data_IF_636034669457
#
_entry.id   IF_636034669457
#
_cell.length_a   1.000
_cell.length_b   1.000
_cell.length_c   1.000
_cell.angle_alpha   90.00
_cell.angle_beta   90.00
_cell.angle_gamma   90.00
#
_symmetry.space_group_name_H-M   'P 1'
#
loop_
_entity.id
_entity.type
_entity.pdbx_description
1 polymer ?
#
# COMPACT_ATOMS: atom_id res chain seq x y z
N UNK A 1 20.40 9.94 -3.22
CA UNK A 1 18.78 9.82 -3.51
C UNK A 1 18.02 11.19 -3.14
N UNK A 2 17.26 11.66 -4.46
CA UNK A 2 16.68 12.72 -4.42
C UNK A 2 15.37 12.71 -4.21
N UNK A 3 14.76 13.23 -3.49
CA UNK A 3 13.73 13.36 -2.53
C UNK A 3 12.92 14.62 -2.89
N UNK A 4 11.62 14.30 -3.64
CA UNK A 4 10.93 15.40 -3.81
C UNK A 4 9.74 15.17 -3.73
N UNK A 5 8.54 15.90 -2.60
CA UNK A 5 7.50 16.10 -2.56
C UNK A 5 6.43 16.43 -3.75
N UNK A 6 5.77 16.07 -4.20
CA UNK A 6 4.90 16.27 -5.18
C UNK A 6 3.24 16.10 -4.55
N UNK A 7 2.48 16.83 -4.70
CA UNK A 7 1.27 17.15 -4.62
C UNK A 7 0.16 17.24 -6.02
N UNK A 8 -0.33 15.63 -5.55
CA UNK A 8 -0.90 14.72 -7.29
C UNK A 8 -2.16 13.78 -6.33
N UNK A 9 -3.06 13.63 -7.56
CA UNK A 9 -3.87 12.38 -7.18
C UNK A 9 -3.10 10.99 -7.46
N UNK A 10 -2.51 10.41 -6.63
CA UNK A 10 -1.73 9.10 -6.58
C UNK A 10 -2.30 8.10 -7.24
N UNK A 11 -3.72 8.04 -8.02
CA UNK A 11 -4.08 6.82 -8.67
C UNK A 11 -3.78 7.25 -10.49
N UNK A 12 -3.37 8.66 -10.33
CA UNK A 12 -3.61 9.23 -12.32
C UNK A 12 -1.57 9.55 -12.29
N UNK A 13 -0.92 9.24 -10.60
CA UNK A 13 0.51 10.04 -10.85
C UNK A 13 0.97 8.85 -11.81
N UNK A 14 1.85 9.22 -12.72
CA UNK A 14 2.64 8.08 -13.71
C UNK A 14 4.27 7.39 -12.91
N UNK A 15 3.92 6.27 -12.20
CA UNK A 15 4.90 6.03 -11.47
C UNK A 15 5.27 4.36 -12.00
N UNK A 16 6.76 3.60 -11.96
CA UNK A 16 7.05 2.79 -12.02
C UNK A 16 6.37 1.77 -11.01
N UNK A 17 6.34 2.50 -9.62
CA UNK A 17 6.08 1.74 -8.42
C UNK A 17 4.89 2.95 -7.54
N UNK A 18 3.98 2.49 -7.12
CA UNK A 18 3.23 3.25 -5.80
C UNK A 18 3.20 2.41 -4.52
N UNK A 19 3.85 2.93 -3.33
CA UNK A 19 3.83 1.98 -2.03
C UNK A 19 3.34 2.77 -1.05
N UNK A 20 2.04 1.60 -0.77
CA UNK A 20 0.91 2.04 0.27
C UNK A 20 1.33 1.24 1.88
N UNK A 21 1.42 1.56 3.47
CA UNK A 21 1.69 0.94 4.41
C UNK A 21 0.09 0.53 4.62
N UNK A 22 0.12 -0.53 5.68
CA UNK A 22 -1.34 -0.94 6.23
C UNK A 22 -0.92 -1.74 7.23
N UNK A 23 -1.63 -1.62 8.05
CA UNK A 23 -2.03 -2.00 9.86
C UNK A 23 -1.94 -3.25 9.36
N UNK A 24 -1.49 -3.87 10.26
CA UNK A 24 -1.77 -5.59 11.13
C UNK A 24 -3.28 -5.53 11.60
N UNK A 25 -3.94 -6.57 10.92
CA UNK A 25 -5.62 -6.73 10.93
C UNK A 25 -6.17 -5.47 10.81
N UNK A 26 -6.13 -5.27 9.58
CA UNK A 26 -7.16 -3.88 8.58
C UNK A 26 -7.90 -5.28 8.14
N UNK A 27 -9.27 -5.17 8.54
CA UNK A 27 -10.11 -6.32 8.07
C UNK A 27 -10.75 -5.21 7.07
N UNK A 28 -11.23 -4.10 7.62
CA UNK A 28 -12.23 -2.90 6.71
C UNK A 28 -11.36 -2.04 5.61
N UNK A 29 -11.40 -2.03 4.62
CA UNK A 29 -10.99 -0.62 3.47
C UNK A 29 -11.56 0.19 3.81
N UNK A 30 -10.21 1.66 3.59
CA UNK A 30 -11.10 2.61 4.27
C UNK A 30 -9.94 3.51 3.33
N UNK A 31 -10.36 5.29 3.17
CA UNK A 31 -9.98 5.99 2.63
C UNK A 31 -8.81 5.65 1.34
N UNK A 32 -7.82 5.84 1.08
CA UNK A 32 -6.55 5.56 -0.06
C UNK A 32 -6.79 4.26 -0.33
N UNK A 33 -7.15 3.32 0.41
CA UNK A 33 -6.87 1.72 0.43
C UNK A 33 -8.36 1.01 -0.12
N UNK A 34 -9.41 2.24 0.28
CA UNK A 34 -10.31 1.48 -0.56
C UNK A 34 -10.49 2.03 -2.21
N UNK A 35 -10.31 3.01 -2.43
CA UNK A 35 -10.14 3.60 -3.42
C UNK A 35 -9.24 3.19 -4.24
N UNK A 36 -8.03 2.67 -4.39
CA UNK A 36 -7.13 1.66 -4.38
C UNK A 36 -7.43 0.50 -4.93
N UNK A 37 -7.99 -0.40 -3.91
CA UNK A 37 -8.66 -1.62 -4.18
C UNK A 37 -9.83 -1.41 -5.18
N UNK A 38 -10.10 -0.90 -5.51
CA UNK A 38 -11.42 -0.83 -6.57
C UNK A 38 -10.76 -0.45 -7.56
N UNK A 39 -9.67 0.65 -8.23
CA UNK A 39 -9.22 0.46 -8.74
C UNK A 39 -8.69 -0.74 -9.49
N UNK A 40 -7.73 -1.09 -8.68
CA UNK A 40 -7.41 -2.88 -8.49
C UNK A 40 -8.43 -3.97 -8.87
N UNK A 41 -9.74 -3.63 -8.95
CA UNK A 41 -10.58 -4.70 -9.22
C UNK A 41 -11.21 -5.54 -7.87
N UNK A 42 -10.88 -5.01 -6.83
CA UNK A 42 -11.04 -5.90 -5.54
C UNK A 42 -9.78 -6.66 -5.02
N UNK A 43 -8.40 -6.38 -5.90
CA UNK A 43 -6.97 -7.30 -5.31
C UNK A 43 -6.95 -7.49 -3.60
N UNK A 44 -7.19 -5.84 -3.49
CA UNK A 44 -6.68 -4.99 -2.22
C UNK A 44 -6.92 -6.85 -0.83
N UNK A 45 -8.71 -6.68 -1.21
CA UNK A 45 -9.46 -7.25 -0.48
C UNK A 45 -9.03 -8.77 -0.58
N UNK A 46 -9.01 -9.29 -1.80
CA UNK A 46 -8.70 -10.63 -1.90
C UNK A 46 -7.61 -11.17 -1.41
N UNK A 47 -6.63 -10.32 -1.32
CA UNK A 47 -5.21 -10.75 -0.65
C UNK A 47 -5.16 -10.86 0.93
N UNK A 48 -6.34 -9.90 1.66
CA UNK A 48 -6.32 -9.54 3.07
C UNK A 48 -7.47 -10.73 3.40
N UNK A 49 -8.23 -11.03 2.41
CA UNK A 49 -9.40 -12.32 2.34
C UNK A 49 -8.63 -13.96 2.62
N UNK A 50 -7.88 -13.80 1.76
CA UNK A 50 -7.05 -15.01 1.37
C UNK A 50 -6.27 -15.84 3.28
N UNK A 51 -5.34 -14.21 3.50
CA UNK A 51 -4.56 -14.26 4.22
C UNK A 51 -3.18 -14.13 3.79
N UNK A 52 -3.32 -14.34 2.52
CA UNK A 52 -1.85 -13.95 1.32
C UNK A 52 -1.15 -12.55 2.25
N UNK A 53 -1.88 -11.57 2.68
CA UNK A 53 -1.17 -10.42 3.12
C UNK A 53 -2.22 -10.08 4.38
N UNK A 54 -1.62 -9.78 5.46
CA UNK A 54 -1.91 -9.43 6.87
C UNK A 54 -1.49 -8.30 7.75
N UNK A 55 -0.46 -7.48 6.72
CA UNK A 55 -0.27 -6.35 7.79
C UNK A 55 0.84 -6.25 8.38
N UNK A 56 1.68 -7.83 8.53
CA UNK A 56 2.57 -7.64 9.75
C UNK A 56 3.97 -6.84 9.48
N UNK A 57 4.89 -6.23 10.33
CA UNK A 57 5.93 -5.75 9.89
C UNK A 57 7.28 -6.90 9.16
N UNK A 58 7.35 -6.04 8.14
CA UNK A 58 8.05 -6.92 6.90
C UNK A 58 7.01 -7.81 6.13
N UNK A 59 5.41 -7.53 6.16
CA UNK A 59 4.73 -8.64 4.66
C UNK A 59 5.02 -7.23 3.60
N UNK A 60 5.45 -7.89 2.50
CA UNK A 60 5.31 -7.29 1.04
C UNK A 60 4.54 -8.23 0.18
N UNK A 61 3.74 -7.38 -0.34
CA UNK A 61 2.69 -7.85 -1.45
C UNK A 61 2.76 -7.15 -2.75
N UNK A 62 3.23 -7.51 -3.77
CA UNK A 62 3.48 -6.76 -5.21
C UNK A 62 2.16 -6.91 -5.70
N UNK A 63 1.27 -6.15 -6.11
CA UNK A 63 0.29 -6.31 -7.05
C UNK A 63 0.44 -5.18 -8.38
N UNK A 64 -0.06 -5.77 -9.51
CA UNK A 64 0.33 -5.12 -10.53
C UNK A 64 -1.69 -3.91 -11.10
N UNK A 65 -0.84 -3.06 -10.86
CA UNK A 65 -1.74 -1.78 -11.53
C UNK A 65 -2.61 -2.23 -12.96
N UNK A 66 -3.73 -1.65 -13.34
CA UNK A 66 -4.96 -2.24 -14.22
C UNK A 66 -4.52 -1.01 -15.68
N UNK A 67 -4.86 -0.86 -16.41
CA UNK A 67 -4.82 0.17 -17.50
C UNK A 67 -5.17 1.28 -16.88
N UNK A 68 -6.39 1.19 -16.14
CA UNK A 68 -6.42 2.48 -15.47
C UNK A 68 -6.26 3.39 -13.93
N UNK A 69 -4.67 2.81 -13.56
CA UNK A 69 -3.81 3.55 -12.90
C UNK A 69 -2.61 3.65 -13.24
N UNK A 70 -2.23 5.40 -13.08
CA UNK A 70 -1.04 5.54 -13.62
C UNK A 70 0.47 5.11 -13.11
N UNK A 71 0.23 4.18 -11.83
CA UNK A 71 1.24 3.21 -11.32
C UNK A 71 1.47 2.25 -12.02
N UNK A 72 2.45 1.54 -12.61
CA UNK A 72 2.61 0.53 -12.98
C UNK A 72 2.13 -1.03 -12.14
N UNK A 73 2.93 -0.92 -10.60
CA UNK A 73 2.96 -1.73 -9.60
C UNK A 73 2.23 -1.14 -8.19
N UNK A 74 1.78 -1.41 -7.24
CA UNK A 74 1.61 -1.27 -6.33
C UNK A 74 1.92 -2.52 -5.20
N UNK A 75 2.93 -1.57 -4.65
CA UNK A 75 3.47 -2.56 -3.20
C UNK A 75 3.18 -2.08 -1.84
N UNK A 76 2.39 -3.34 -1.55
CA UNK A 76 1.55 -2.86 0.32
C UNK A 76 2.91 -3.43 1.14
N UNK A 77 3.19 -2.45 2.10
CA UNK A 77 3.95 -2.62 3.17
C UNK A 77 2.85 -2.93 4.32
N UNK A 78 3.24 -4.13 5.33
CA UNK A 78 3.09 -4.17 6.38
C UNK A 78 3.54 -3.18 7.92
N UNK A 79 2.74 -2.47 7.76
CA UNK A 79 3.11 -1.71 9.36
C UNK A 79 3.33 -2.01 10.62
N UNK A 80 2.82 -3.21 10.92
CA UNK A 80 3.20 -3.84 12.00
C UNK A 80 1.60 -3.75 13.22
N UNK A 81 1.75 -4.28 14.00
CA UNK A 81 0.36 -3.56 15.09
C UNK A 81 0.47 -2.17 14.98
N UNK A 82 -0.46 -1.54 15.55
CA UNK A 82 -0.66 0.05 15.48
C UNK A 82 -0.24 0.54 17.00
N UNK A 83 -0.43 -0.12 17.55
CA UNK A 83 0.32 0.18 19.36
C UNK A 83 1.76 0.30 19.50
N UNK A 84 2.78 -0.81 18.19
CA UNK A 84 4.13 -0.65 18.28
C UNK A 84 4.61 0.69 17.06
N UNK A 85 3.53 0.92 16.29
CA UNK A 85 4.39 1.65 15.20
C UNK A 85 4.86 2.72 15.54
N UNK A 86 5.97 3.35 15.35
CA UNK A 86 6.97 4.36 15.75
C UNK A 86 7.64 5.22 14.64
N UNK A 87 7.73 6.46 14.84
CA UNK A 87 8.77 6.94 13.91
C UNK A 87 9.67 6.16 12.92
N UNK A 88 10.90 5.45 13.97
CA UNK A 88 11.75 4.33 13.48
C UNK A 88 11.17 3.23 12.72
N UNK A 89 10.44 2.80 12.76
CA UNK A 89 9.72 1.71 12.26
C UNK A 89 9.13 2.15 10.73
N UNK A 90 8.62 3.67 10.94
CA UNK A 90 8.34 4.25 9.61
C UNK A 90 10.05 4.45 8.37
N UNK A 91 10.60 5.14 9.43
CA UNK A 91 11.91 5.43 8.37
C UNK A 91 12.63 4.38 7.89
N UNK A 92 12.71 3.12 8.75
CA UNK A 92 12.93 1.47 7.91
C UNK A 92 12.49 1.46 7.02
N UNK A 93 11.04 1.42 7.03
CA UNK A 93 9.89 0.96 5.78
C UNK A 93 10.17 2.15 4.57
N UNK A 94 10.43 3.24 4.48
CA UNK A 94 10.33 4.20 3.98
C UNK A 94 12.20 3.98 3.20
N UNK A 95 13.10 3.63 3.54
CA UNK A 95 14.79 3.99 2.80
C UNK A 95 15.12 4.74 3.76
#
# INVERSE_FOLDING_TARGET
MLVRYVDVEPLKHETPMLTVGVLEGTETLTGWLAILDTALGGAIRRALSSGDFRGKSGDELVLYGSGNTGFRRLLLLGLGQSDRLDWESVRRMAG
#
